data_IF_132588040376
#
_entry.id   IF_132588040376
#
_cell.length_a   1.000
_cell.length_b   1.000
_cell.length_c   1.000
_cell.angle_alpha   90.00
_cell.angle_beta   90.00
_cell.angle_gamma   90.00
#
_symmetry.space_group_name_H-M   'P 1'
#
loop_
_entity.id
_entity.type
_entity.pdbx_description
1 polymer ?
#
# COMPACT_ATOMS: atom_id res chain seq x y z
N UNK A 1 35.24 3.39 17.79
CA UNK A 1 35.05 3.24 16.49
C UNK A 1 34.94 2.15 16.67
N UNK A 2 35.35 0.41 16.92
CA UNK A 2 35.14 -0.96 17.00
C UNK A 2 33.67 -1.09 17.98
N UNK A 3 33.32 -0.54 19.25
CA UNK A 3 31.89 -0.59 19.33
C UNK A 3 30.79 -0.38 18.46
N UNK A 4 30.85 1.01 17.37
CA UNK A 4 30.28 1.52 17.05
C UNK A 4 29.94 0.24 15.64
N UNK A 5 30.73 -0.20 15.30
CA UNK A 5 30.73 -0.95 13.94
C UNK A 5 30.25 -2.07 14.59
N UNK A 6 30.19 -2.32 15.69
CA UNK A 6 29.59 -4.24 16.28
C UNK A 6 28.05 -3.70 16.14
N UNK A 7 27.70 -2.50 17.12
CA UNK A 7 26.56 -1.98 17.32
C UNK A 7 25.78 -1.89 15.91
N UNK A 8 26.43 -1.47 14.72
CA UNK A 8 25.91 -1.38 13.67
C UNK A 8 26.03 -2.76 12.85
N UNK A 9 26.58 -3.47 13.34
CA UNK A 9 26.74 -4.68 12.41
C UNK A 9 25.80 -5.67 12.85
N UNK A 10 25.31 -5.81 14.08
CA UNK A 10 24.05 -6.24 14.83
C UNK A 10 22.80 -5.92 14.64
N UNK A 11 22.83 -4.50 14.32
CA UNK A 11 21.52 -4.03 13.47
C UNK A 11 21.44 -4.30 12.17
N UNK A 12 22.42 -4.15 11.19
CA UNK A 12 22.09 -4.67 9.99
C UNK A 12 21.74 -6.80 10.10
N UNK A 13 22.28 -7.50 10.83
CA UNK A 13 21.65 -8.63 10.87
C UNK A 13 20.05 -8.74 11.21
N UNK A 14 19.52 -7.78 11.79
CA UNK A 14 17.98 -7.98 11.62
C UNK A 14 17.57 -7.65 10.96
N UNK A 15 18.12 -7.09 9.79
CA UNK A 15 17.07 -6.76 8.23
C UNK A 15 16.35 -8.33 8.03
N UNK A 16 15.51 -8.76 8.05
CA UNK A 16 14.87 -9.94 7.50
C UNK A 16 13.88 -9.46 6.53
N UNK A 17 13.83 -9.21 5.31
CA UNK A 17 12.88 -9.33 4.20
C UNK A 17 11.52 -10.34 4.79
N UNK A 18 10.79 -9.09 4.85
CA UNK A 18 9.19 -10.30 4.75
C UNK A 18 8.30 -9.90 4.20
N UNK A 19 8.09 -11.70 3.29
CA UNK A 19 7.62 -12.06 2.22
C UNK A 19 6.03 -11.61 3.05
N UNK A 20 5.01 -10.78 2.62
CA UNK A 20 3.67 -10.67 2.35
C UNK A 20 2.82 -10.80 1.21
N UNK A 21 1.73 -10.97 1.34
CA UNK A 21 0.77 -11.41 0.64
C UNK A 21 -0.03 -9.81 0.31
N UNK A 22 1.11 -9.11 -0.36
CA UNK A 22 0.72 -7.38 -1.10
C UNK A 22 1.43 -6.85 -2.21
N UNK A 23 1.12 -7.08 -2.84
CA UNK A 23 2.05 -6.19 -4.34
C UNK A 23 1.32 -4.27 -3.92
N UNK A 24 2.79 -3.90 -4.86
CA UNK A 24 2.94 -2.50 -4.57
C UNK A 24 3.11 -1.73 -5.72
N UNK A 25 3.16 -0.82 -5.77
CA UNK A 25 3.85 0.61 -6.80
C UNK A 25 3.63 1.70 -6.01
N UNK A 26 5.36 2.32 -6.53
CA UNK A 26 5.52 3.60 -5.74
C UNK A 26 5.16 4.84 -6.75
N UNK A 27 5.06 5.98 -6.46
CA UNK A 27 4.99 6.93 -7.76
C UNK A 27 4.89 8.21 -7.08
N UNK A 28 5.17 9.23 -7.99
CA UNK A 28 4.49 10.74 -7.82
C UNK A 28 3.44 10.89 -8.29
N UNK A 29 2.87 11.88 -7.68
CA UNK A 29 1.32 12.42 -7.93
C UNK A 29 2.24 13.50 -9.50
N UNK A 30 1.24 13.26 -10.02
CA UNK A 30 1.69 14.01 -11.47
C UNK A 30 1.46 15.64 -11.53
N UNK A 31 1.67 16.63 -12.45
CA UNK A 31 0.98 17.81 -12.63
C UNK A 31 -0.30 17.92 -12.50
N UNK A 32 -0.87 18.73 -12.42
CA UNK A 32 -2.52 18.70 -12.38
C UNK A 32 -2.83 19.45 -13.98
N UNK A 33 -3.94 18.37 -14.44
CA UNK A 33 -3.91 18.45 -15.83
C UNK A 33 -5.59 18.55 -16.04
N UNK A 34 -5.62 19.75 -17.37
CA UNK A 34 -7.33 19.84 -17.72
C UNK A 34 -7.36 18.41 -17.70
N UNK A 35 -9.04 17.91 -17.25
CA UNK A 35 -9.74 16.61 -17.25
C UNK A 35 -10.91 17.52 -18.28
N UNK A 36 -10.91 16.90 -19.35
CA UNK A 36 -11.82 17.03 -20.29
C UNK A 36 -13.56 17.36 -19.79
N UNK A 37 -14.45 18.02 -19.69
CA UNK A 37 -15.93 17.37 -19.37
C UNK A 37 -16.49 17.04 -21.21
N UNK A 38 -16.06 17.48 -22.10
CA UNK A 38 -16.68 16.80 -23.34
C UNK A 38 -16.68 15.18 -23.25
N UNK A 39 -17.44 15.00 -23.70
CA UNK A 39 -17.84 13.18 -24.12
C UNK A 39 -16.67 12.42 -25.42
N UNK A 40 -16.41 11.48 -25.03
CA UNK A 40 -16.32 10.68 -23.97
C UNK A 40 -15.41 10.97 -22.13
N UNK A 41 -15.67 11.56 -21.42
CA UNK A 41 -14.98 11.89 -19.87
C UNK A 41 -14.72 10.67 -19.48
N UNK A 42 -13.74 10.92 -18.12
CA UNK A 42 -13.36 9.51 -17.15
C UNK A 42 -14.89 9.14 -16.80
N UNK A 43 -15.74 9.81 -16.72
CA UNK A 43 -17.00 9.15 -15.58
C UNK A 43 -17.29 8.33 -16.72
N UNK A 44 -17.53 8.24 -18.08
CA UNK A 44 -17.85 7.78 -18.84
C UNK A 44 -17.50 6.57 -18.69
N UNK A 45 -15.93 6.23 -18.21
CA UNK A 45 -15.38 4.61 -17.78
C UNK A 45 -15.90 3.99 -16.40
N UNK A 46 -16.69 4.61 -15.93
CA UNK A 46 -17.20 4.33 -14.91
C UNK A 46 -16.05 3.50 -14.11
N UNK A 47 -14.74 3.80 -13.64
CA UNK A 47 -14.42 3.54 -12.84
C UNK A 47 -14.31 3.80 -11.46
N UNK A 48 -14.19 2.66 -10.48
CA UNK A 48 -13.64 3.31 -9.11
C UNK A 48 -12.53 4.09 -9.00
N UNK A 49 -12.63 5.16 -7.70
CA UNK A 49 -12.07 6.03 -7.72
C UNK A 49 -11.40 5.57 -6.53
N UNK A 50 -10.27 6.15 -6.34
CA UNK A 50 -9.38 6.00 -5.23
C UNK A 50 -8.86 7.73 -4.60
N UNK A 51 -9.01 7.94 -3.26
CA UNK A 51 -8.67 9.50 -3.43
C UNK A 51 -7.35 9.64 -2.02
N UNK A 52 -6.74 10.55 -2.01
CA UNK A 52 -5.98 10.46 -0.35
C UNK A 52 -7.08 10.49 0.90
N UNK A 53 -8.12 11.17 1.06
CA UNK A 53 -8.89 11.37 1.82
C UNK A 53 -10.16 9.83 1.73
N UNK A 54 -10.54 9.20 0.47
CA UNK A 54 -11.17 8.04 0.37
C UNK A 54 -10.15 6.95 -0.11
N UNK A 55 -9.49 6.63 0.77
CA UNK A 55 -8.01 6.03 0.19
C UNK A 55 -8.41 4.00 0.51
N UNK A 56 -8.73 3.66 0.51
CA UNK A 56 -9.06 2.25 0.62
C UNK A 56 -10.50 1.87 0.36
N UNK A 57 -9.87 0.79 -0.48
CA UNK A 57 -11.61 0.05 -1.23
C UNK A 57 -10.96 -1.53 -1.50
N UNK A 58 -11.93 -1.99 -0.28
CA UNK A 58 -12.23 -3.49 -0.61
C UNK A 58 -12.79 -4.34 -1.96
N UNK A 59 -12.61 -5.52 -2.66
CA UNK A 59 -13.39 -5.62 -3.34
C UNK A 59 -13.02 -7.03 -3.68
N UNK A 60 -13.52 -7.24 -4.61
CA UNK A 60 -13.09 -8.56 -5.56
C UNK A 60 -12.59 -8.26 -6.97
N UNK A 61 -11.22 -8.93 -7.13
CA UNK A 61 -10.75 -8.51 -8.59
C UNK A 61 -11.05 -9.73 -9.35
N UNK A 62 -11.41 -10.20 -10.71
CA UNK A 62 -11.86 -11.32 -11.11
C UNK A 62 -9.95 -11.75 -11.50
N UNK A 63 -9.38 -12.68 -11.24
CA UNK A 63 -8.61 -13.27 -11.90
C UNK A 63 -9.03 -14.74 -12.52
N UNK A 64 -7.76 -15.20 -13.62
CA UNK A 64 -7.40 -16.59 -14.19
C UNK A 64 -6.01 -16.90 -14.44
N UNK A 65 -6.00 -18.11 -14.75
CA UNK A 65 -4.62 -18.47 -15.30
C UNK A 65 -3.94 -18.19 -16.32
N UNK A 66 -2.70 -17.97 -15.75
CA UNK A 66 -2.44 -16.86 -17.35
C UNK A 66 -2.22 -18.15 -18.13
N UNK A 67 -2.51 -17.10 -19.55
CA UNK A 67 -3.10 -17.72 -20.97
C UNK A 67 -1.82 -17.18 -21.82
N UNK A 68 -1.47 -17.62 -23.22
CA UNK A 68 -0.33 -17.08 -24.27
C UNK A 68 -1.22 -15.87 -23.81
N UNK A 69 -2.67 -15.11 -24.15
CA UNK A 69 -2.65 -14.03 -24.52
C UNK A 69 -3.02 -12.71 -23.20
N UNK A 70 -2.87 -13.41 -22.38
CA UNK A 70 -3.20 -13.00 -21.05
C UNK A 70 -1.81 -13.76 -19.75
N UNK A 71 -0.61 -13.39 -19.93
CA UNK A 71 0.65 -14.08 -19.54
C UNK A 71 0.42 -13.57 -17.74
N UNK A 72 -0.32 -12.53 -17.25
CA UNK A 72 -0.34 -12.03 -15.85
C UNK A 72 -1.68 -11.77 -16.06
N UNK A 73 -3.36 -12.48 -16.37
CA UNK A 73 -4.28 -12.67 -16.12
C UNK A 73 -5.36 -11.20 -16.80
N UNK A 74 -6.41 -11.23 -15.96
CA UNK A 74 -7.15 -10.00 -16.33
C UNK A 74 -7.09 -8.69 -16.07
N UNK A 75 -6.79 -7.85 -16.66
CA UNK A 75 -6.98 -6.02 -16.16
C UNK A 75 -7.95 -6.16 -15.50
N UNK A 76 -8.09 -4.86 -14.51
CA UNK A 76 -9.07 -4.24 -13.52
C UNK A 76 -7.98 -2.64 -13.75
N UNK A 77 -9.12 -1.88 -13.56
CA UNK A 77 -8.85 -0.45 -14.27
C UNK A 77 -9.52 0.58 -13.02
N UNK A 78 -8.62 1.30 -12.22
CA UNK A 78 -9.20 2.38 -11.61
C UNK A 78 -8.78 3.74 -11.69
N UNK A 79 -9.45 4.18 -10.94
CA UNK A 79 -9.05 6.07 -11.13
C UNK A 79 -8.57 6.15 -9.71
N UNK A 80 -7.01 7.05 -9.77
CA UNK A 80 -6.59 7.69 -9.08
C UNK A 80 -6.67 9.39 -8.61
N UNK A 81 -7.49 9.95 -7.61
CA UNK A 81 -7.87 11.19 -8.34
C UNK A 81 -7.45 12.06 -6.93
N UNK A 82 -7.90 13.51 -7.17
CA UNK A 82 -7.29 14.67 -5.87
C UNK A 82 -5.63 14.28 -5.56
N UNK A 83 -5.13 13.71 -6.48
CA UNK A 83 -3.13 13.59 -6.09
C UNK A 83 -2.67 15.03 -5.75
N UNK A 84 -1.90 14.66 -4.96
CA UNK A 84 -0.84 16.48 -4.46
C UNK A 84 0.48 16.10 -5.73
N UNK A 85 0.20 16.97 -6.49
CA UNK A 85 1.24 16.89 -7.45
C UNK A 85 3.24 17.45 -6.50
N UNK A 86 4.02 16.20 -7.12
CA UNK A 86 5.15 15.99 -6.31
C UNK A 86 5.17 15.17 -5.41
N UNK A 87 4.11 14.96 -4.91
CA UNK A 87 3.78 14.24 -3.46
C UNK A 87 3.65 12.39 -3.58
N UNK A 88 4.54 11.70 -2.84
CA UNK A 88 4.74 10.47 -3.56
C UNK A 88 3.75 9.35 -2.56
N UNK A 89 3.66 8.93 -3.59
CA UNK A 89 2.18 7.76 -3.23
C UNK A 89 2.53 6.13 -3.10
N UNK A 90 2.48 5.60 -2.35
CA UNK A 90 2.33 3.89 -2.40
C UNK A 90 0.75 3.22 -3.09
N UNK A 91 0.69 2.71 -3.88
CA UNK A 91 -0.88 1.87 -3.79
C UNK A 91 0.03 0.39 -3.14
N UNK A 92 -1.47 0.48 -2.42
CA UNK A 92 -1.01 -1.72 -2.65
C UNK A 92 -2.08 -2.16 -3.05
N UNK A 93 -2.04 -3.64 -3.05
CA UNK A 93 -2.72 -4.84 -3.08
C UNK A 93 -2.65 -5.50 -2.15
N UNK A 94 -3.27 -5.63 -1.14
CA UNK A 94 -3.44 -6.94 0.00
C UNK A 94 -4.53 -8.33 -0.69
N UNK A 95 -4.19 -9.06 -0.18
CA UNK A 95 -4.94 -10.36 -0.27
C UNK A 95 -4.95 -11.31 1.07
N UNK A 96 -6.03 -12.29 0.82
CA UNK A 96 -5.53 -13.44 2.10
C UNK A 96 -5.09 -14.61 1.61
N UNK A 97 -3.83 -15.06 2.08
CA UNK A 97 -3.44 -16.16 1.68
C UNK A 97 -3.82 -17.44 1.26
N UNK A 98 -5.28 -17.63 1.71
CA UNK A 98 -6.18 -19.01 0.85
C UNK A 98 -6.35 -18.68 0.01
N UNK A 99 -6.40 -17.33 -0.89
CA UNK A 99 -6.18 -17.03 -2.39
C UNK A 99 -4.93 -16.80 -3.08
N UNK A 100 -4.06 -17.60 -3.27
CA UNK A 100 -2.34 -17.59 -3.97
C UNK A 100 -2.96 -16.93 -5.57
N UNK A 101 -2.34 -15.84 -5.61
CA UNK A 101 -2.61 -15.11 -6.53
C UNK A 101 -1.44 -14.50 -7.12
N UNK A 102 -0.73 -14.33 -7.93
CA UNK A 102 0.30 -13.42 -8.45
C UNK A 102 -0.24 -11.70 -9.29
N UNK A 103 -0.01 -10.94 -8.88
CA UNK A 103 -0.18 -9.63 -8.65
C UNK A 103 0.86 -8.77 -9.90
N UNK A 104 0.01 -8.27 -10.51
CA UNK A 104 0.72 -6.65 -11.18
C UNK A 104 0.44 -5.41 -10.98
N UNK A 105 0.65 -4.79 -10.39
CA UNK A 105 -0.02 -3.14 -10.39
C UNK A 105 0.79 -1.87 -10.88
N UNK A 106 0.71 -1.16 -11.98
CA UNK A 106 1.01 0.01 -12.37
C UNK A 106 -0.19 0.78 -12.57
N UNK A 107 1.08 2.07 -12.91
CA UNK A 107 -0.03 3.58 -12.60
C UNK A 107 0.62 3.93 -14.07
N UNK A 108 -0.54 4.93 -14.56
CA UNK A 108 -0.62 5.69 -15.86
C UNK A 108 -0.57 6.63 -15.77
N UNK A 109 0.32 7.95 -16.58
CA UNK A 109 -0.54 9.21 -17.00
C UNK A 109 -1.63 8.90 -17.71
N UNK A 110 -2.83 9.45 -18.08
CA UNK A 110 -3.73 9.94 -19.00
C UNK A 110 -3.19 9.63 -20.04
N UNK A 111 -2.58 10.99 -20.33
CA UNK A 111 -1.91 10.72 -21.61
C UNK A 111 -0.79 9.77 -22.43
N UNK A 112 -0.12 8.41 -21.57
CA UNK A 112 0.26 7.50 -21.76
C UNK A 112 -0.72 6.51 -22.49
N UNK A 113 -1.80 6.40 -21.86
CA UNK A 113 -2.52 5.62 -21.83
C UNK A 113 -3.97 5.84 -23.14
N UNK A 114 -3.74 6.83 -23.53
CA UNK A 114 -4.40 7.41 -24.68
C UNK A 114 -3.39 7.30 -26.26
N UNK A 115 -2.39 7.52 -25.85
CA UNK A 115 -0.96 7.06 -27.15
C UNK A 115 -0.96 5.40 -27.08
N UNK A 116 -1.14 4.66 -26.24
CA UNK A 116 -1.15 3.42 -26.29
C UNK A 116 -2.16 2.44 -26.65
N UNK A 117 -2.01 2.34 -27.69
CA UNK A 117 -3.69 1.33 -28.34
C UNK A 117 -3.74 -0.36 -27.37
N UNK A 118 -2.46 -0.31 -26.73
CA UNK A 118 -2.87 -1.72 -26.19
C UNK A 118 -3.54 -1.02 -24.97
N UNK A 119 -3.37 -0.13 -24.35
CA UNK A 119 -3.41 0.51 -22.84
C UNK A 119 -4.86 0.72 -23.02
N UNK A 120 -5.31 1.58 -23.77
CA UNK A 120 -6.45 1.89 -24.27
C UNK A 120 -7.46 0.65 -24.64
N UNK A 121 -6.90 -0.02 -25.20
CA UNK A 121 -7.96 -1.66 -25.81
C UNK A 121 -8.23 -2.31 -23.68
N UNK A 122 -7.22 -2.47 -23.04
CA UNK A 122 -7.64 -3.31 -22.14
C UNK A 122 -8.71 -1.95 -21.48
N UNK A 123 -8.16 -0.75 -20.89
CA UNK A 123 -9.26 -0.33 -20.81
C UNK A 123 -10.78 0.10 -21.25
N UNK A 124 -10.89 -0.07 -21.94
CA UNK A 124 -11.99 -0.03 -22.91
C UNK A 124 -12.97 -1.95 -22.53
N UNK A 125 -12.01 -2.27 -22.70
CA UNK A 125 -12.44 -4.13 -22.54
C UNK A 125 -12.67 -4.05 -20.84
N UNK A 126 -12.35 -3.39 -20.33
CA UNK A 126 -13.01 -3.27 -18.74
C UNK A 126 -13.89 -2.53 -18.90
N UNK A 127 -14.27 -1.11 -18.82
CA UNK A 127 -14.91 -0.61 -19.04
C UNK A 127 -16.49 -1.21 -19.73
N UNK A 128 -16.42 -2.19 -20.74
CA UNK A 128 -17.67 -2.62 -21.03
C UNK A 128 -17.87 -3.83 -20.62
N UNK A 129 -17.04 -4.66 -20.04
CA UNK A 129 -17.92 -6.13 -18.94
C UNK A 129 -17.69 -5.24 -17.45
N UNK A 130 -17.63 -4.06 -17.03
CA UNK A 130 -18.27 -3.56 -16.24
C UNK A 130 -19.88 -3.17 -15.86
N UNK A 131 -19.78 -2.06 -17.13
CA UNK A 131 -20.92 -1.70 -17.56
C UNK A 131 -22.30 -2.98 -17.78
N UNK A 132 -21.72 -4.21 -18.09
CA UNK A 132 -22.33 -5.28 -18.49
C UNK A 132 -22.82 -5.91 -16.49
N UNK A 133 -21.57 -6.44 -15.88
CA UNK A 133 -21.90 -6.29 -14.42
C UNK A 133 -23.03 -5.36 -13.46
N UNK A 134 -22.85 -3.90 -14.13
CA UNK A 134 -23.62 -3.38 -13.38
C UNK A 134 -25.59 -2.72 -13.93
N UNK A 135 -25.88 -3.75 -15.28
CA UNK A 135 -27.08 -3.90 -15.10
C UNK A 135 -27.51 -4.51 -14.83
N UNK A 136 -29.10 -4.24 -14.14
CA UNK A 136 -30.38 -4.63 -13.37
C UNK A 136 -30.86 -5.43 -13.89
N UNK A 137 -30.22 -6.84 -13.56
CA UNK A 137 -31.46 -8.20 -13.29
C UNK A 137 -32.90 -7.87 -12.32
N UNK A 138 -33.26 -7.36 -13.28
CA UNK A 138 -35.16 -7.13 -12.81
C UNK A 138 -35.32 -6.97 -11.21
N UNK A 139 -34.28 -6.23 -10.23
CA UNK A 139 -34.42 -6.25 -8.80
C UNK A 139 -34.69 -4.96 -8.54
N UNK A 140 -35.13 -3.94 -7.37
CA UNK A 140 -35.10 -2.73 -6.88
C UNK A 140 -33.55 -2.17 -6.35
N UNK A 141 -32.59 -1.46 -6.40
CA UNK A 141 -31.65 -1.13 -6.77
C UNK A 141 -31.20 -0.85 -5.22
N UNK A 142 -29.84 -1.70 -4.41
CA UNK A 142 -29.90 -1.34 -3.29
C UNK A 142 -29.76 -0.17 -2.24
N UNK A 143 -30.20 0.18 -1.26
CA UNK A 143 -29.80 1.57 -0.96
C UNK A 143 -27.95 1.37 -0.10
N UNK A 144 -27.51 2.40 -0.78
CA UNK A 144 -26.26 1.95 0.15
C UNK A 144 -24.95 2.19 -0.68
N UNK A 145 -24.83 2.91 -1.69
CA UNK A 145 -23.69 3.37 -2.79
C UNK A 145 -23.92 5.01 -2.69
N UNK A 146 -24.20 5.86 -1.69
CA UNK A 146 -24.15 7.25 -2.11
C UNK A 146 -22.90 7.47 -1.84
N UNK A 147 -22.39 8.15 -3.44
CA UNK A 147 -21.23 8.95 -2.92
C UNK A 147 -21.44 10.02 -2.14
N UNK A 148 -20.23 10.29 -1.09
CA UNK A 148 -20.39 11.56 -0.82
C UNK A 148 -20.26 12.58 -1.77
N UNK A 149 -21.22 12.85 -1.73
CA UNK A 149 -21.23 14.64 -2.57
C UNK A 149 -20.94 15.70 -1.28
N UNK A 150 -19.52 16.11 -1.46
CA UNK A 150 -19.80 16.76 -0.56
C UNK A 150 -19.58 18.42 -1.16
N UNK A 151 -21.11 19.02 -0.42
CA UNK A 151 -21.53 20.24 -0.83
C UNK A 151 -20.19 21.60 -1.07
N UNK A 152 -19.93 22.27 -2.30
CA UNK A 152 -19.46 22.79 -3.59
C UNK A 152 -20.34 23.48 -3.68
N UNK A 153 -20.32 25.23 -3.76
CA UNK A 153 -21.33 25.68 -4.77
C UNK A 153 -20.65 25.26 -6.48
N UNK A 154 -21.79 25.38 -6.97
CA UNK A 154 -22.32 26.15 -8.36
C UNK A 154 -21.17 27.05 -9.08
N UNK A 155 -20.84 26.87 -10.01
CA UNK A 155 -19.94 27.42 -11.14
C UNK A 155 -19.63 26.68 -12.51
N UNK A 156 -20.22 26.83 -13.34
CA UNK A 156 -20.74 26.32 -14.55
C UNK A 156 -19.88 24.92 -15.45
N UNK A 157 -19.57 25.14 -17.04
CA UNK A 157 -18.29 24.03 -17.38
C UNK A 157 -17.57 24.34 -17.62
N UNK A 158 -16.19 24.71 -16.39
CA UNK A 158 -15.53 25.10 -16.27
C UNK A 158 -14.76 23.65 -16.14
N UNK A 159 -13.66 23.38 -16.88
CA UNK A 159 -12.61 22.48 -16.72
C UNK A 159 -12.26 22.26 -15.68
N UNK A 160 -11.71 20.60 -15.37
CA UNK A 160 -11.28 20.63 -13.94
C UNK A 160 -9.90 20.49 -14.09
N UNK A 161 -9.26 21.08 -13.40
CA UNK A 161 -7.91 21.10 -13.17
C UNK A 161 -7.48 19.37 -11.95
N UNK A 162 -7.20 18.59 -12.59
CA UNK A 162 -6.89 17.43 -11.45
C UNK A 162 -5.75 17.18 -11.47
N UNK A 163 -5.37 16.85 -10.55
CA UNK A 163 -4.20 15.33 -10.54
C UNK A 163 -4.24 14.04 -10.41
N UNK A 164 -4.31 13.29 -11.60
CA UNK A 164 -4.95 11.82 -11.54
C UNK A 164 -4.04 11.03 -12.57
N UNK A 165 -4.58 9.76 -12.09
CA UNK A 165 -3.53 8.85 -12.58
C UNK A 165 -4.43 7.51 -12.96
N UNK A 166 -4.18 6.66 -13.88
CA UNK A 166 -5.45 5.65 -14.12
C UNK A 166 -4.18 4.08 -13.41
N UNK A 167 -4.72 3.43 -12.24
CA UNK A 167 -4.48 2.46 -12.24
C UNK A 167 -4.96 1.10 -12.79
N UNK A 168 -3.64 0.39 -13.09
CA UNK A 168 -4.14 -0.95 -13.59
C UNK A 168 -3.34 -2.33 -12.98
N UNK A 169 -4.49 -3.28 -12.16
CA UNK A 169 -4.34 -4.15 -11.72
C UNK A 169 -4.28 -5.60 -12.46
N UNK A 170 -3.27 -6.42 -12.80
CA UNK A 170 -3.30 -7.53 -13.44
C UNK A 170 -3.05 -8.78 -12.13
N UNK A 171 -4.09 -9.72 -12.12
CA UNK A 171 -4.53 -10.77 -11.25
C UNK A 171 -4.63 -12.33 -11.88
N UNK A 172 -3.25 -12.61 -11.99
CA UNK A 172 -3.02 -14.18 -12.56
C UNK A 172 -3.23 -15.24 -11.25
N UNK A 173 -3.84 -16.06 -11.38
CA UNK A 173 -4.22 -17.29 -10.22
C UNK A 173 -2.30 -18.53 -10.20
N UNK A 174 -2.02 -18.53 -9.38
CA UNK A 174 -0.65 -18.94 -9.18
C UNK A 174 -0.88 -19.71 -7.83
N UNK A 175 -1.65 -21.22 -8.18
CA UNK A 175 -1.78 -22.13 -7.49
C UNK A 175 -2.04 -23.37 -8.37
N UNK A 176 -1.99 -24.60 -7.89
CA UNK A 176 -2.39 -26.12 -8.35
C UNK A 176 -2.77 -27.08 -7.63
N UNK A 177 -4.37 -27.42 -7.87
CA UNK A 177 -4.95 -27.97 -7.16
C UNK A 177 -5.65 -29.26 -8.05
N UNK A 178 -6.14 -30.62 -6.89
CA UNK A 178 -7.33 -31.48 -7.44
C UNK A 178 -8.17 -31.66 -7.49
N UNK A 179 -8.60 -29.97 -7.50
CA UNK A 179 -10.36 -29.51 -7.40
C UNK A 179 -10.43 -29.11 -8.94
N UNK A 180 -11.25 -29.90 -9.57
CA UNK A 180 -11.25 -29.89 -11.16
C UNK A 180 -11.85 -28.59 -11.47
N UNK A 181 -12.67 -28.21 -10.57
CA UNK A 181 -13.68 -26.98 -10.81
C UNK A 181 -12.79 -25.93 -10.17
N UNK A 182 -12.19 -25.59 -9.62
CA UNK A 182 -11.23 -24.43 -9.46
C UNK A 182 -10.01 -24.29 -10.56
N UNK A 183 -9.47 -25.60 -10.96
CA UNK A 183 -8.89 -25.33 -12.20
C UNK A 183 -8.74 -24.78 -13.58
N UNK A 184 -10.22 -25.21 -13.71
CA UNK A 184 -11.16 -24.90 -14.72
C UNK A 184 -11.55 -23.30 -14.79
N UNK A 185 -12.14 -22.78 -13.36
CA UNK A 185 -12.59 -21.80 -13.64
C UNK A 185 -12.22 -21.15 -11.75
N UNK A 186 -11.74 -19.53 -11.91
CA UNK A 186 -10.86 -19.49 -10.53
C UNK A 186 -12.24 -18.98 -10.34
N UNK A 187 -12.44 -18.40 -8.83
CA UNK A 187 -12.76 -17.57 -8.63
C UNK A 187 -12.71 -16.04 -8.48
N UNK A 188 -12.97 -15.22 -8.30
CA UNK A 188 -12.93 -13.76 -8.00
C UNK A 188 -11.56 -13.98 -6.74
N UNK A 189 -10.85 -12.82 -6.40
CA UNK A 189 -10.15 -13.02 -5.13
C UNK A 189 -10.55 -11.84 -4.33
N UNK A 190 -10.54 -11.91 -3.22
CA UNK A 190 -10.75 -10.73 -2.13
C UNK A 190 -9.23 -9.82 -1.82
N UNK A 191 -9.36 -8.63 -2.39
CA UNK A 191 -8.57 -7.58 -2.01
C UNK A 191 -8.79 -6.33 -1.25
N UNK A 192 -7.95 -5.72 -0.31
CA UNK A 192 -7.70 -4.36 -0.13
C UNK A 192 -7.02 -3.73 -0.71
N UNK A 193 -7.15 -2.38 -2.10
CA UNK A 193 -6.16 -1.69 -2.54
C UNK A 193 -6.44 -0.56 -1.70
N UNK A 194 -5.02 0.13 -1.52
CA UNK A 194 -5.02 1.05 -0.43
C UNK A 194 -3.88 2.19 -1.28
N UNK A 195 -4.40 3.51 -0.88
CA UNK A 195 -3.98 3.94 -1.83
C UNK A 195 -3.16 5.15 -0.62
N UNK A 196 -1.54 5.23 -0.16
CA UNK A 196 -1.04 5.54 1.14
C UNK A 196 0.00 6.86 0.60
N UNK A 197 -0.66 8.42 1.09
CA UNK A 197 0.50 9.20 1.09
C UNK A 197 1.47 9.09 1.82
N UNK A 198 3.14 9.62 1.24
CA UNK A 198 3.89 9.39 1.82
C UNK A 198 4.13 10.78 2.85
N UNK A 199 4.31 11.10 3.79
CA UNK A 199 4.95 11.67 4.83
C UNK A 199 6.12 12.50 4.42
N UNK A 200 6.32 13.25 4.27
CA UNK A 200 7.31 14.36 3.92
C UNK A 200 8.24 13.64 2.79
N UNK A 201 7.74 12.68 1.82
CA UNK A 201 8.05 11.70 0.83
C UNK A 201 8.74 10.74 1.26
N UNK A 202 9.35 10.26 2.50
CA UNK A 202 9.95 9.55 2.85
C UNK A 202 9.15 8.06 3.83
N UNK A 203 8.55 8.11 4.17
CA UNK A 203 8.09 7.02 4.63
C UNK A 203 6.09 7.31 4.33
N UNK A 204 5.35 5.82 4.42
CA UNK A 204 4.00 5.53 4.18
C UNK A 204 3.59 6.45 5.61
N UNK A 205 2.26 7.08 5.28
CA UNK A 205 1.28 7.69 6.50
C UNK A 205 1.05 6.78 7.22
N UNK A 206 0.92 5.39 6.94
CA UNK A 206 0.10 4.12 7.66
C UNK A 206 1.33 3.60 8.47
N UNK A 207 2.23 4.20 8.21
CA UNK A 207 3.59 3.51 8.85
C UNK A 207 3.77 4.24 10.00
N UNK A 208 3.59 5.74 9.98
CA UNK A 208 4.17 6.67 11.09
C UNK A 208 3.77 6.37 12.42
N UNK A 209 2.74 5.49 12.55
CA UNK A 209 2.71 5.65 14.10
C UNK A 209 3.16 3.66 14.44
N UNK A 210 3.59 3.02 13.33
CA UNK A 210 4.29 1.71 14.24
C UNK A 210 5.44 2.48 13.92
N UNK A 211 6.18 3.38 13.46
CA UNK A 211 7.54 4.02 13.88
C UNK A 211 7.72 4.49 14.99
N UNK A 212 7.04 5.74 15.50
CA UNK A 212 6.91 6.22 16.55
C UNK A 212 6.99 5.31 17.45
N UNK A 213 6.23 4.36 17.78
CA UNK A 213 6.03 3.26 18.67
C UNK A 213 7.35 2.19 18.79
N UNK A 214 8.30 2.30 17.34
CA UNK A 214 9.07 1.06 17.93
C UNK A 214 10.15 2.39 18.22
N UNK A 215 10.40 4.07 17.78
CA UNK A 215 11.11 4.75 18.91
C UNK A 215 11.04 4.34 19.94
N UNK A 216 9.84 4.97 20.38
CA UNK A 216 9.14 5.10 21.83
C UNK A 216 9.69 3.74 22.79
N UNK A 217 9.72 2.96 22.16
CA UNK A 217 10.01 1.58 22.67
C UNK A 217 11.79 1.70 22.79
N UNK A 218 12.42 1.87 21.84
CA UNK A 218 14.01 1.96 21.66
C UNK A 218 14.21 3.10 22.88
N UNK A 219 13.76 3.91 22.98
CA UNK A 219 14.36 4.74 24.07
C UNK A 219 13.74 4.50 25.46
N UNK A 220 13.03 3.35 25.39
CA UNK A 220 12.48 2.98 27.02
C UNK A 220 13.59 1.95 27.37
N UNK A 221 14.30 1.11 26.60
CA UNK A 221 14.66 0.05 26.65
C UNK A 221 16.11 0.65 26.90
N UNK A 222 16.83 1.83 25.74
CA UNK A 222 18.14 2.31 26.00
C UNK A 222 17.94 3.03 28.01
N UNK A 223 17.02 3.82 28.03
CA UNK A 223 17.37 4.49 29.55
C UNK A 223 17.09 3.28 30.23
N UNK A 224 16.44 2.04 30.20
CA UNK A 224 16.61 0.83 31.55
C UNK A 224 17.82 0.06 31.17
N UNK A 225 17.99 0.14 29.88
CA UNK A 225 19.51 -0.58 30.37
C UNK A 225 20.71 0.30 30.54
N UNK A 226 20.77 1.49 30.47
CA UNK A 226 21.87 2.92 31.42
C UNK A 226 21.39 2.53 32.75
N UNK A 227 20.34 2.36 33.49
CA UNK A 227 20.37 2.40 34.53
C UNK A 227 20.49 0.97 35.06
N UNK A 228 20.58 0.15 34.62
CA UNK A 228 21.31 -1.49 34.90
C UNK A 228 22.51 -1.55 35.02
N UNK A 229 23.30 -0.63 33.43
CA UNK A 229 24.61 -1.08 34.09
C UNK A 229 25.43 0.32 34.94
N UNK A 230 24.39 1.18 35.41
CA UNK A 230 25.03 1.79 36.59
C UNK A 230 25.06 0.53 37.80
N UNK A 231 23.70 0.21 38.06
CA UNK A 231 23.40 -0.37 39.14
C UNK A 231 24.76 -1.19 38.90
N UNK A 232 24.96 -2.32 38.20
CA UNK A 232 26.12 -2.80 38.30
C UNK A 232 27.38 -2.21 38.75
N UNK A 233 27.93 -1.20 38.10
CA UNK A 233 28.93 -0.22 38.67
C UNK A 233 28.85 -0.25 39.66
N UNK A 234 27.69 0.50 40.41
CA UNK A 234 27.72 0.80 41.56
C UNK A 234 27.83 -0.05 42.79
N UNK A 235 27.65 -1.58 42.31
CA UNK A 235 27.92 -2.98 43.19
C UNK A 235 29.24 -3.05 43.05
N UNK A 236 29.59 -3.18 41.69
CA UNK A 236 31.11 -3.24 42.24
C UNK A 236 31.75 -2.50 42.29
N UNK A 237 31.21 -1.06 42.48
CA UNK A 237 32.17 -0.19 43.16
C UNK A 237 32.11 -0.47 45.10
N UNK A 238 30.92 -0.51 45.56
CA UNK A 238 31.11 -0.71 46.90
C UNK A 238 31.52 -2.20 46.82
N UNK A 239 31.75 -3.15 46.16
CA UNK A 239 32.19 -4.63 46.83
C UNK A 239 33.84 -4.39 46.74
N UNK A 240 34.21 -3.47 45.82
CA UNK A 240 35.76 -3.75 45.76
C UNK A 240 36.21 -2.61 47.26
N UNK A 241 35.44 -1.55 47.51
CA UNK A 241 35.38 -0.80 48.37
C UNK A 241 35.50 -1.72 50.04
N UNK A 242 34.51 -2.43 50.06
CA UNK A 242 34.03 -2.97 51.69
C UNK A 242 35.57 -3.65 51.76
N UNK A 243 35.91 -4.63 50.43
CA UNK A 243 37.45 -5.86 50.25
C UNK A 243 38.39 -5.24 50.80
N UNK A 244 38.40 -3.54 50.15
CA UNK A 244 39.61 -2.94 50.68
C UNK A 244 39.66 -2.04 52.12
N UNK A 245 38.50 -1.69 52.75
CA UNK A 245 38.58 -1.50 54.27
C UNK A 245 38.40 -3.11 55.52
N UNK A 246 38.10 -4.02 55.05
CA UNK A 246 38.34 -4.98 55.47
C UNK A 246 39.72 -5.73 55.41
N UNK A 247 40.66 -5.23 54.63
CA UNK A 247 42.25 -5.33 54.13
C UNK A 247 43.16 -4.48 54.90
N UNK A 248 42.51 -3.16 55.34
CA UNK A 248 42.96 -2.36 56.07
C UNK A 248 42.62 -2.56 57.42
N UNK A 249 41.52 -3.17 57.99
CA UNK A 249 41.56 -3.56 59.05
C UNK A 249 42.20 -5.20 59.91
N UNK A 250 42.76 -5.40 59.18
CA UNK A 250 43.62 -7.20 59.50
C UNK A 250 45.10 -6.43 59.46
N UNK A 251 45.74 -5.54 58.93
CA UNK A 251 46.91 -4.35 59.47
C UNK A 251 47.03 -4.33 60.19
N UNK A 252 45.87 -3.76 61.33
CA UNK A 252 46.22 -2.90 63.04
C UNK A 252 45.75 -4.08 63.48
#
# INVERSE_FOLDING_TARGET
MRAALVSAAVVISFFAAALANTEKTIFLGPEAVNVPLAHPTLSDLRLRTLTPTNNTLRTRLPARFPSADQPQGPATWLLLDHLTPKQRYEVRVCWPATQPTDFTVSTFPLATVWDTPELMASLRAYSVSREQSLAPEGGPPPPGSGNGSGNGSDSGPSEREASVLLLRILAAADYYTTDASLMSSVPPVDVDIILDPFLFNLLPRSLAGTACYIVAVAVAAYLLSRRIVSGIHRLIASADADVRQEAIKKRQ
#
